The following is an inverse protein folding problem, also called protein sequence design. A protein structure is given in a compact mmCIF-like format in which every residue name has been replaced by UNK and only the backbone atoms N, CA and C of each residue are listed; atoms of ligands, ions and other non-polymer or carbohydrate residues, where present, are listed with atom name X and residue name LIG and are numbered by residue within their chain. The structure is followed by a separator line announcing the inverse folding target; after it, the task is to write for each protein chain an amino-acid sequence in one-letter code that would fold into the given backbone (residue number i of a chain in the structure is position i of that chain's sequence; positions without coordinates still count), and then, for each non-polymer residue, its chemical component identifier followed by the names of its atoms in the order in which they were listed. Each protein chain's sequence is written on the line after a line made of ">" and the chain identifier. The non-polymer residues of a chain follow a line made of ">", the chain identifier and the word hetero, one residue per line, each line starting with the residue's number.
data_IF_825008320531
#
_entry.id   IF_825008320531
#
_cell.length_a   1.000
_cell.length_b   1.000
_cell.length_c   1.000
_cell.angle_alpha   90.00
_cell.angle_beta   90.00
_cell.angle_gamma   90.00
#
_symmetry.space_group_name_H-M   'P 1'
#
loop_
_entity.id
_entity.type
_entity.pdbx_description
1 polymer ?
#
# COMPACT_ATOMS: atom_id res chain seq x y z
N UNK A 1 -69.84 18.31 23.74
CA UNK A 1 -68.94 17.72 23.17
C UNK A 1 -68.23 17.74 22.24
N UNK A 2 -66.80 18.46 21.85
CA UNK A 2 -66.24 18.26 20.70
C UNK A 2 -65.22 17.01 20.69
N UNK A 3 -65.15 16.10 19.96
CA UNK A 3 -64.41 15.29 19.54
C UNK A 3 -63.32 15.46 19.23
N UNK A 4 -61.93 15.60 19.82
CA UNK A 4 -60.50 15.68 19.05
C UNK A 4 -60.41 14.28 18.47
N UNK A 5 -59.97 14.40 16.81
CA UNK A 5 -59.43 13.04 16.06
C UNK A 5 -57.42 13.33 16.74
N UNK A 6 -57.02 12.18 16.50
CA UNK A 6 -55.30 12.33 16.78
C UNK A 6 -55.06 12.17 15.53
N UNK A 7 -54.30 13.59 15.35
CA UNK A 7 -53.76 13.14 13.85
C UNK A 7 -52.00 12.29 14.00
N UNK A 8 -52.27 10.73 13.10
CA UNK A 8 -51.04 10.35 13.23
C UNK A 8 -50.20 11.16 12.37
N UNK A 9 -49.18 11.58 13.01
CA UNK A 9 -47.70 11.80 12.03
C UNK A 9 -46.81 10.20 11.77
N UNK A 10 -46.96 10.17 10.32
CA UNK A 10 -46.56 9.19 10.12
C UNK A 10 -44.82 9.82 9.03
N UNK A 11 -44.01 9.66 10.29
CA UNK A 11 -42.35 10.01 9.78
C UNK A 11 -42.04 8.76 8.71
N UNK A 12 -42.28 9.03 7.62
CA UNK A 12 -41.20 8.75 6.26
C UNK A 12 -40.20 8.69 6.90
N UNK A 13 -39.17 7.90 7.25
CA UNK A 13 -37.79 7.83 6.96
C UNK A 13 -37.12 7.07 6.16
N UNK A 14 -37.20 8.46 4.94
CA UNK A 14 -36.48 8.06 3.53
C UNK A 14 -34.81 7.40 4.01
N UNK A 15 -35.09 6.24 4.01
CA UNK A 15 -33.46 5.73 3.74
C UNK A 15 -32.98 5.65 2.01
N UNK A 16 -32.05 6.83 2.26
CA UNK A 16 -31.31 6.74 0.97
C UNK A 16 -30.16 5.69 0.58
N UNK A 17 -30.28 4.60 0.28
CA UNK A 17 -29.49 3.73 0.11
C UNK A 17 -29.11 4.59 -0.84
N UNK A 18 -27.45 4.76 -0.35
CA UNK A 18 -26.49 5.50 -1.68
C UNK A 18 -26.04 4.38 -1.79
N UNK A 19 -26.18 3.75 -3.24
CA UNK A 19 -26.04 2.87 -4.03
C UNK A 19 -24.18 2.94 -4.62
N UNK A 20 -23.44 2.52 -3.57
CA UNK A 20 -22.09 2.34 -3.77
C UNK A 20 -21.62 2.07 -4.81
N UNK A 21 -21.19 2.99 -5.95
CA UNK A 21 -20.80 3.07 -7.01
C UNK A 21 -19.73 1.46 -7.15
N UNK A 22 -20.37 0.84 -8.08
CA UNK A 22 -19.51 -0.59 -8.36
C UNK A 22 -18.01 -0.68 -8.77
N UNK A 23 -17.37 -1.03 -7.91
CA UNK A 23 -15.76 -0.93 -8.14
C UNK A 23 -15.36 -1.89 -9.71
N UNK A 24 -14.65 -0.79 -10.51
CA UNK A 24 -13.66 -1.57 -11.94
C UNK A 24 -13.75 -2.74 -11.08
N UNK A 25 -14.07 -3.57 -11.68
CA UNK A 25 -13.53 -5.32 -11.92
C UNK A 25 -12.13 -5.48 -12.75
N UNK A 26 -11.94 -4.78 -13.66
CA UNK A 26 -11.20 -4.62 -14.37
C UNK A 26 -9.63 -4.40 -13.79
N UNK A 27 -8.52 -4.89 -14.27
CA UNK A 27 -6.85 -4.00 -14.00
C UNK A 27 -7.14 -3.63 -14.75
N UNK A 28 -6.13 -2.65 -14.85
CA UNK A 28 -5.20 -1.34 -15.76
C UNK A 28 -4.18 -2.24 -16.07
N UNK A 29 -3.54 -3.24 -15.66
CA UNK A 29 -2.52 -4.41 -16.32
C UNK A 29 -3.28 -5.28 -17.74
N UNK A 30 -3.15 -5.01 -18.70
CA UNK A 30 -4.08 -5.81 -20.11
C UNK A 30 -3.93 -6.97 -20.01
N UNK A 31 -2.68 -7.96 -19.86
CA UNK A 31 -2.66 -9.00 -19.70
C UNK A 31 -2.63 -10.05 -18.22
N UNK A 32 -3.08 -9.63 -17.24
CA UNK A 32 -2.88 -9.77 -16.23
C UNK A 32 -3.24 -11.62 -15.22
N UNK A 33 -2.16 -11.79 -14.82
CA UNK A 33 -2.03 -13.25 -14.96
C UNK A 33 -3.56 -13.45 -13.72
N UNK A 34 -3.72 -15.11 -14.20
CA UNK A 34 -4.99 -15.96 -13.57
C UNK A 34 -5.42 -15.52 -11.89
N UNK A 35 -3.56 -15.83 -11.13
CA UNK A 35 -3.66 -15.16 -9.88
C UNK A 35 -3.85 -13.84 -9.75
N UNK A 36 -3.60 -12.66 -10.66
CA UNK A 36 -3.33 -11.32 -10.35
C UNK A 36 -5.03 -11.31 -10.13
N UNK A 37 -5.72 -11.68 -11.23
CA UNK A 37 -7.12 -11.39 -11.41
C UNK A 37 -7.86 -12.26 -10.29
N UNK A 38 -7.69 -13.23 -10.12
CA UNK A 38 -8.48 -14.13 -8.48
C UNK A 38 -7.97 -12.93 -7.46
N UNK A 39 -7.03 -12.79 -7.01
CA UNK A 39 -6.38 -11.93 -5.90
C UNK A 39 -7.21 -10.23 -6.03
N UNK A 40 -7.46 -10.14 -7.18
CA UNK A 40 -7.98 -8.37 -7.35
C UNK A 40 -9.96 -8.48 -7.11
N UNK A 41 -9.82 -9.87 -7.87
CA UNK A 41 -11.37 -10.38 -7.86
C UNK A 41 -12.00 -10.55 -6.30
N UNK A 42 -11.24 -10.84 -5.19
CA UNK A 42 -11.73 -11.70 -3.36
C UNK A 42 -10.77 -9.95 -3.22
N UNK A 43 -10.25 -9.15 -3.21
CA UNK A 43 -10.27 -8.02 -2.92
C UNK A 43 -11.65 -6.92 -3.31
N UNK A 44 -11.88 -7.12 -4.62
CA UNK A 44 -13.47 -6.33 -4.78
C UNK A 44 -14.45 -7.20 -3.88
N UNK A 45 -14.75 -8.75 -3.91
CA UNK A 45 -15.73 -9.08 -2.94
C UNK A 45 -15.80 -8.91 -1.80
N UNK A 46 -14.36 -8.76 -1.47
CA UNK A 46 -14.67 -8.87 0.44
C UNK A 46 -14.89 -6.50 0.69
N UNK A 47 -14.31 -6.16 -0.48
CA UNK A 47 -14.39 -4.54 0.11
C UNK A 47 -16.28 -4.10 0.45
N UNK A 48 -15.45 -3.52 1.34
CA UNK A 48 -17.04 -2.70 2.32
C UNK A 48 -17.41 -3.68 3.52
N UNK A 49 -17.08 -5.31 3.05
CA UNK A 49 -17.65 -6.20 4.18
C UNK A 49 -16.66 -6.60 4.72
N UNK A 50 -15.54 -6.64 4.71
CA UNK A 50 -14.46 -7.01 5.33
C UNK A 50 -12.63 -6.89 5.21
N UNK A 51 -12.09 -5.95 6.23
CA UNK A 51 -10.65 -5.82 5.78
C UNK A 51 -9.81 -7.21 5.98
N UNK A 52 -8.36 -6.61 5.00
CA UNK A 52 -7.42 -7.92 4.85
C UNK A 52 -6.40 -7.34 6.04
N UNK A 53 -6.26 -8.11 6.66
CA UNK A 53 -4.86 -7.66 7.87
C UNK A 53 -3.69 -7.54 7.19
N UNK A 54 -2.73 -6.83 7.16
CA UNK A 54 -1.52 -6.65 6.73
C UNK A 54 -0.27 -6.10 7.84
N UNK A 55 0.95 -6.51 7.19
CA UNK A 55 1.92 -6.41 7.94
C UNK A 55 3.27 -5.75 6.94
N UNK A 56 4.38 -5.12 7.58
CA UNK A 56 5.22 -5.42 6.93
C UNK A 56 6.59 -5.38 7.04
N UNK A 57 7.33 -5.97 5.91
CA UNK A 57 8.88 -7.14 5.99
C UNK A 57 9.48 -5.94 6.55
N UNK A 58 10.82 -6.19 7.54
CA UNK A 58 11.72 -5.44 7.32
C UNK A 58 12.23 -5.21 6.30
N UNK A 59 13.57 -4.36 5.99
CA UNK A 59 14.01 -4.12 5.22
C UNK A 59 15.21 -5.54 4.11
N UNK A 60 15.54 -6.18 5.10
CA UNK A 60 15.83 -7.75 4.54
C UNK A 60 15.35 -8.92 4.35
N UNK A 61 13.69 -8.58 3.69
CA UNK A 61 12.81 -9.03 3.66
C UNK A 61 12.49 -10.26 4.39
N UNK A 62 11.45 -10.24 5.77
CA UNK A 62 11.67 -11.22 6.66
C UNK A 62 9.80 -11.20 7.16
N UNK A 63 9.60 -12.17 7.58
CA UNK A 63 7.93 -12.08 8.30
C UNK A 63 8.25 -11.87 9.77
N UNK A 64 8.47 -11.36 10.42
CA UNK A 64 9.05 -10.56 11.82
C UNK A 64 8.15 -10.47 12.74
N UNK A 65 7.82 -9.28 11.89
CA UNK A 65 5.99 -8.82 12.58
C UNK A 65 5.10 -9.79 12.16
N UNK A 66 4.93 -10.68 11.03
CA UNK A 66 3.72 -11.26 11.39
C UNK A 66 3.73 -12.15 12.31
N UNK A 67 5.17 -12.86 12.49
CA UNK A 67 5.04 -13.65 13.93
C UNK A 67 4.91 -13.52 14.98
N UNK A 68 5.22 -11.66 15.63
CA UNK A 68 4.68 -11.37 16.53
C UNK A 68 3.05 -11.08 16.57
N UNK A 69 2.67 -10.84 15.82
CA UNK A 69 1.34 -10.87 15.31
C UNK A 69 0.48 -11.64 15.54
N UNK A 70 1.20 -13.44 14.79
CA UNK A 70 0.55 -14.92 15.41
C UNK A 70 1.36 -15.37 17.00
N UNK A 71 2.16 -14.60 17.16
CA UNK A 71 2.34 -15.09 18.74
C UNK A 71 0.97 -14.36 19.70
N UNK A 72 0.67 -13.43 19.24
CA UNK A 72 0.10 -12.68 20.16
C UNK A 72 -1.60 -13.42 19.94
N UNK A 73 -1.63 -13.67 18.34
CA UNK A 73 -3.22 -13.66 18.30
C UNK A 73 -3.77 -15.24 18.31
N UNK A 74 -2.58 -16.10 17.89
CA UNK A 74 -2.82 -17.39 17.22
C UNK A 74 -3.08 -17.22 15.73
N UNK A 75 -3.01 -15.96 15.14
CA UNK A 75 -3.31 -15.85 13.72
C UNK A 75 -2.50 -14.86 13.27
N UNK A 76 -1.79 -15.44 11.56
CA UNK A 76 -0.87 -14.63 10.93
C UNK A 76 -2.04 -13.73 9.93
N UNK A 77 -1.31 -12.46 9.46
CA UNK A 77 -2.17 -11.62 9.05
C UNK A 77 -2.17 -12.07 7.69
N UNK A 78 -3.15 -11.68 6.89
CA UNK A 78 -3.29 -12.01 5.87
C UNK A 78 -2.67 -11.30 4.22
N UNK A 79 -2.02 -10.37 4.56
CA UNK A 79 -1.13 -9.87 3.42
C UNK A 79 0.44 -9.16 4.71
N UNK A 80 1.67 -9.69 3.76
CA UNK A 80 3.02 -9.34 3.79
C UNK A 80 3.38 -8.56 3.03
N UNK A 81 3.89 -6.97 3.64
CA UNK A 81 4.51 -6.11 2.00
C UNK A 81 6.07 -6.35 2.27
N UNK A 82 6.77 -5.91 1.08
CA UNK A 82 8.07 -6.46 0.94
C UNK A 82 8.72 -5.18 0.40
N UNK A 83 9.65 -4.36 0.91
CA UNK A 83 10.62 -3.40 0.29
C UNK A 83 11.68 -3.58 -0.47
N UNK A 84 11.37 -2.68 -1.61
CA UNK A 84 12.97 -3.03 -2.62
C UNK A 84 13.93 -1.70 -2.25
N UNK A 85 13.88 -0.87 -0.63
CA UNK A 85 14.63 -0.25 -0.33
C UNK A 85 16.01 0.42 -0.82
N UNK A 86 16.72 -1.07 -0.53
CA UNK A 86 18.34 -1.49 -0.35
C UNK A 86 18.53 -2.10 -2.06
N UNK A 87 17.86 -1.59 -2.59
CA UNK A 87 18.20 -2.49 -3.98
C UNK A 87 19.75 -2.68 -4.40
N UNK A 88 20.48 -1.35 -4.17
CA UNK A 88 21.71 -1.36 -4.31
C UNK A 88 22.94 -1.98 -3.37
N UNK A 89 22.29 -2.67 -2.58
CA UNK A 89 22.84 -3.27 -1.26
C UNK A 89 22.89 -4.90 -1.60
N UNK A 90 22.04 -5.22 -2.72
CA UNK A 90 21.79 -6.90 -2.45
C UNK A 90 22.77 -7.52 -3.16
N UNK A 91 23.14 -8.62 -2.99
CA UNK A 91 24.41 -9.31 -3.30
C UNK A 91 24.87 -9.63 -4.54
N UNK A 92 23.45 -9.98 -5.39
CA UNK A 92 23.25 -10.14 -6.97
C UNK A 92 23.75 -9.21 -7.68
N UNK A 93 23.64 -7.73 -7.20
CA UNK A 93 24.23 -6.60 -8.08
C UNK A 93 25.67 -6.24 -7.12
N UNK A 94 26.26 -6.14 -5.98
CA UNK A 94 26.82 -6.07 -5.27
C UNK A 94 27.59 -6.80 -4.35
N UNK A 95 28.74 -7.01 -4.35
CA UNK A 95 29.36 -8.36 -3.54
C UNK A 95 29.78 -8.67 -2.66
N UNK A 96 29.83 -6.76 -1.80
CA UNK A 96 29.69 -6.29 -0.52
C UNK A 96 28.64 -6.12 -0.05
N UNK A 97 27.43 -6.72 -0.83
CA UNK A 97 25.70 -6.79 -0.41
C UNK A 97 26.02 -7.22 1.00
N UNK A 98 25.07 -6.79 2.12
CA UNK A 98 24.46 -7.37 3.10
C UNK A 98 22.86 -7.93 3.06
N UNK A 99 22.47 -8.17 2.10
CA UNK A 99 20.99 -8.77 1.87
C UNK A 99 20.70 -9.31 0.54
N UNK A 100 20.08 -10.06 0.12
CA UNK A 100 20.08 -10.19 -0.74
C UNK A 100 18.37 -10.94 -1.81
N UNK A 101 17.92 -10.13 -2.31
CA UNK A 101 16.78 -9.70 -3.30
C UNK A 101 16.23 -10.76 -4.26
N UNK A 102 17.71 -11.20 -4.59
CA UNK A 102 17.24 -12.34 -5.55
C UNK A 102 16.29 -13.92 -4.68
N UNK A 103 17.39 -14.31 -3.39
CA UNK A 103 16.27 -14.94 -2.80
C UNK A 103 14.68 -14.66 -2.02
N UNK A 104 13.89 -15.64 -3.35
CA UNK A 104 12.65 -15.31 -2.88
C UNK A 104 11.97 -16.26 -2.18
N UNK A 105 12.67 -16.90 -1.53
CA UNK A 105 12.15 -17.98 -0.37
C UNK A 105 11.17 -17.54 0.42
N UNK A 106 11.49 -16.50 0.90
CA UNK A 106 10.19 -15.82 2.25
C UNK A 106 9.11 -15.62 1.32
N UNK A 107 9.26 -15.06 0.69
CA UNK A 107 8.10 -14.38 -0.24
C UNK A 107 7.55 -15.37 -0.86
N UNK A 108 8.26 -16.62 -1.76
CA UNK A 108 7.61 -17.80 -2.49
C UNK A 108 6.56 -18.94 -0.89
N UNK A 109 7.19 -18.70 0.00
CA UNK A 109 6.85 -19.49 1.23
C UNK A 109 5.53 -18.98 2.07
N UNK A 110 5.75 -17.36 1.89
CA UNK A 110 4.66 -16.40 2.27
C UNK A 110 3.42 -16.93 1.66
N UNK A 111 3.28 -16.86 -0.02
CA UNK A 111 2.73 -16.78 -0.69
C UNK A 111 1.80 -18.30 -0.41
N UNK A 112 2.84 -19.59 -0.92
CA UNK A 112 2.83 -21.16 -0.82
C UNK A 112 1.97 -21.63 0.53
N UNK A 113 1.84 -20.79 1.53
CA UNK A 113 0.83 -20.86 2.33
C UNK A 113 -0.32 -19.71 2.92
N UNK A 114 -1.12 -19.23 1.66
CA UNK A 114 -2.08 -18.57 1.45
C UNK A 114 -2.03 -17.10 1.54
N UNK A 115 -0.63 -16.42 1.72
CA UNK A 115 -0.43 -14.89 2.22
C UNK A 115 -0.58 -14.09 0.97
N UNK A 116 -0.97 -12.82 1.10
CA UNK A 116 -0.90 -12.06 0.07
C UNK A 116 0.43 -11.32 -0.13
N UNK A 117 1.03 -11.01 -1.10
CA UNK A 117 2.07 -10.62 -1.70
C UNK A 117 2.00 -9.22 -1.72
N UNK A 118 2.95 -7.86 -0.82
CA UNK A 118 2.83 -6.96 -1.48
C UNK A 118 4.42 -6.50 -1.41
N UNK A 119 4.44 -5.16 -2.55
CA UNK A 119 5.45 -5.11 -2.63
C UNK A 119 5.73 -3.36 -3.18
N UNK A 120 6.17 -2.77 -1.99
CA UNK A 120 6.93 -1.40 -2.05
C UNK A 120 8.13 -1.06 -2.59
N UNK A 121 8.86 -0.11 -2.71
CA UNK A 121 9.72 0.24 -3.24
C UNK A 121 10.04 2.08 -3.01
N UNK A 122 10.70 2.10 -1.71
CA UNK A 122 11.59 3.28 -1.24
C UNK A 122 12.45 3.74 -2.11
N UNK A 123 12.48 4.13 -3.14
CA UNK A 123 13.77 3.98 -4.56
C UNK A 123 14.78 5.06 -4.17
N UNK A 124 15.75 4.75 -3.40
CA UNK A 124 16.40 5.10 -3.20
C UNK A 124 17.80 5.38 -4.58
N UNK A 125 18.07 6.54 -4.65
CA UNK A 125 19.18 7.09 -5.64
C UNK A 125 20.68 7.19 -4.97
N UNK A 126 21.67 7.56 -5.62
CA UNK A 126 22.41 7.93 -5.39
C UNK A 126 22.79 9.42 -4.64
N UNK A 127 23.00 9.70 -3.29
CA UNK A 127 23.19 10.55 -2.41
C UNK A 127 24.32 11.51 -2.94
N UNK A 128 24.15 13.26 -2.88
CA UNK A 128 25.33 13.98 -3.46
C UNK A 128 26.88 13.97 -3.03
N UNK A 129 26.77 13.32 -1.88
CA UNK A 129 28.16 12.78 -1.42
C UNK A 129 29.09 12.02 -2.18
N UNK A 130 28.48 11.40 -3.59
CA UNK A 130 28.38 10.45 -4.19
C UNK A 130 28.86 8.84 -3.80
N UNK A 131 28.19 8.17 -2.13
CA UNK A 131 28.95 7.68 -1.21
C UNK A 131 27.45 6.51 -1.12
N UNK A 132 26.71 7.89 0.07
CA UNK A 132 25.33 7.08 0.28
C UNK A 132 24.20 6.82 -0.58
N UNK A 133 23.07 6.52 -0.54
CA UNK A 133 21.81 6.63 -0.71
C UNK A 133 20.48 6.65 0.03
N UNK A 134 19.78 7.53 -1.24
CA UNK A 134 18.70 7.96 -0.44
C UNK A 134 17.49 8.74 -1.10
N UNK A 135 16.41 9.02 -0.47
CA UNK A 135 14.76 9.09 -1.08
C UNK A 135 15.14 10.32 -1.60
N UNK A 136 15.74 11.50 0.02
CA UNK A 136 15.55 13.00 0.25
C UNK A 136 16.25 13.66 -0.89
N UNK A 137 15.17 14.47 -1.31
CA UNK A 137 15.14 15.43 -2.39
C UNK A 137 16.05 16.55 -1.73
N UNK A 138 17.23 16.83 -2.35
CA UNK A 138 18.08 18.53 -2.06
C UNK A 138 19.63 18.63 -2.39
N UNK A 139 19.68 19.49 -1.87
CA UNK A 139 21.61 20.05 -2.18
C UNK A 139 22.48 19.57 -1.23
N UNK A 140 21.76 19.03 0.28
CA UNK A 140 23.02 18.67 0.79
C UNK A 140 23.87 17.30 0.92
N UNK A 141 25.22 17.22 1.36
CA UNK A 141 25.67 15.51 1.24
C UNK A 141 24.64 14.77 1.29
N UNK A 142 23.59 14.47 2.15
CA UNK A 142 23.27 13.01 2.19
C UNK A 142 21.64 13.61 2.32
N UNK A 143 21.24 14.00 0.82
CA UNK A 143 20.56 14.57 0.11
C UNK A 143 20.62 14.10 -1.49
N UNK A 144 19.42 14.07 -2.34
CA UNK A 144 19.89 14.04 -3.77
C UNK A 144 19.39 15.02 -4.90
N UNK A 145 20.25 15.98 -5.59
CA UNK A 145 19.48 16.23 -6.81
C UNK A 145 18.88 15.52 -7.77
N UNK A 146 18.43 14.17 -7.88
CA UNK A 146 18.25 13.61 -8.79
C UNK A 146 17.31 13.84 -9.66
N UNK A 147 16.90 14.26 -10.85
CA UNK A 147 15.92 14.44 -11.41
C UNK A 147 14.70 13.67 -11.98
N UNK A 148 13.26 13.74 -11.32
CA UNK A 148 12.54 12.90 -11.89
C UNK A 148 11.90 12.89 -13.39
N UNK A 149 12.45 14.42 -13.65
CA UNK A 149 12.13 14.63 -15.19
C UNK A 149 12.84 14.11 -16.57
N UNK A 150 14.15 13.57 -15.76
CA UNK A 150 15.23 12.89 -16.47
C UNK A 150 14.63 11.70 -17.49
N UNK A 151 13.55 11.77 -17.20
CA UNK A 151 12.54 10.65 -18.40
C UNK A 151 12.70 11.28 -19.70
N UNK A 152 12.60 12.74 -19.99
CA UNK A 152 12.55 13.88 -20.64
C UNK A 152 14.22 13.80 -21.94
N UNK A 153 15.27 13.44 -21.22
CA UNK A 153 16.57 13.38 -21.50
C UNK A 153 17.07 12.15 -21.52
N UNK A 154 16.89 11.07 -22.24
CA UNK A 154 17.87 9.93 -22.55
C UNK A 154 19.21 9.70 -22.58
N UNK A 155 19.83 11.20 -22.80
CA UNK A 155 21.11 11.01 -22.51
C UNK A 155 22.10 11.63 -21.26
N UNK A 156 21.03 11.19 -20.43
CA UNK A 156 21.52 12.42 -18.60
C UNK A 156 22.07 10.99 -18.02
N UNK A 157 22.98 11.09 -17.02
CA UNK A 157 22.95 10.35 -16.40
C UNK A 157 22.42 9.40 -15.32
N UNK A 158 20.87 10.19 -15.05
CA UNK A 158 19.55 10.08 -13.91
C UNK A 158 18.97 9.54 -15.00
N UNK A 159 18.67 9.50 -16.03
CA UNK A 159 18.00 9.01 -16.86
C UNK A 159 18.49 7.28 -17.28
N UNK A 160 20.00 7.25 -17.46
CA UNK A 160 20.81 5.87 -17.36
C UNK A 160 20.68 5.26 -15.77
N UNK A 161 20.35 5.45 -14.67
CA UNK A 161 20.42 5.53 -13.51
C UNK A 161 18.79 4.64 -13.15
N UNK A 162 18.06 5.28 -13.65
CA UNK A 162 16.28 5.64 -13.34
C UNK A 162 16.34 3.94 -14.11
N UNK A 163 16.48 4.03 -15.29
CA UNK A 163 16.65 2.33 -16.80
C UNK A 163 17.14 1.34 -15.82
N UNK A 164 17.99 1.64 -15.05
CA UNK A 164 18.73 0.83 -14.30
C UNK A 164 18.43 0.03 -13.37
N UNK A 165 17.83 0.93 -12.30
CA UNK A 165 16.88 0.78 -10.94
C UNK A 165 15.68 0.27 -11.18
N UNK A 166 15.13 0.60 -12.52
CA UNK A 166 13.77 0.09 -13.05
C UNK A 166 14.30 -1.47 -13.52
N UNK A 167 14.76 -1.72 -14.18
CA UNK A 167 15.06 -3.14 -15.19
C UNK A 167 15.50 -4.18 -13.78
N UNK A 168 16.41 -3.73 -12.97
CA UNK A 168 16.98 -4.63 -11.63
C UNK A 168 15.68 -5.00 -11.29
N UNK A 169 14.62 -4.08 -10.77
CA UNK A 169 13.66 -4.38 -9.68
C UNK A 169 12.06 -5.12 -10.64
N UNK A 170 12.48 -4.63 -11.61
CA UNK A 170 11.56 -5.87 -12.77
C UNK A 170 12.15 -7.29 -13.15
N UNK A 171 13.24 -7.12 -12.68
CA UNK A 171 13.67 -8.50 -12.77
C UNK A 171 13.39 -9.37 -11.32
N UNK A 172 13.55 -8.91 -10.14
CA UNK A 172 13.10 -9.23 -9.19
C UNK A 172 11.40 -9.67 -9.12
N UNK A 173 10.52 -9.03 -9.76
CA UNK A 173 8.77 -9.13 -9.78
C UNK A 173 8.68 -10.34 -10.92
N UNK A 174 9.61 -10.37 -12.08
CA UNK A 174 9.34 -11.25 -12.93
C UNK A 174 9.51 -12.74 -12.58
N UNK A 175 10.81 -12.92 -11.49
CA UNK A 175 10.79 -14.06 -11.07
C UNK A 175 9.50 -14.16 -9.85
N UNK A 176 9.40 -13.53 -9.54
CA UNK A 176 7.86 -13.53 -8.84
C UNK A 176 6.83 -14.15 -9.44
N UNK A 177 6.50 -13.32 -10.66
CA UNK A 177 5.74 -13.88 -11.84
C UNK A 177 5.99 -15.34 -12.45
N UNK A 178 6.70 -15.30 -12.43
CA UNK A 178 7.01 -16.74 -13.03
C UNK A 178 6.68 -18.06 -12.06
N UNK A 179 6.90 -17.47 -10.96
CA UNK A 179 6.69 -18.35 -9.68
C UNK A 179 4.84 -18.61 -9.22
N UNK A 180 4.21 -17.59 -10.27
CA UNK A 180 2.98 -17.54 -10.02
C UNK A 180 2.11 -16.96 -9.48
N UNK A 181 3.24 -15.62 -8.39
CA UNK A 181 2.51 -14.98 -7.21
C UNK A 181 2.09 -13.71 -7.97
N UNK A 182 1.08 -12.95 -7.57
CA UNK A 182 0.29 -12.24 -7.64
C UNK A 182 0.74 -11.14 -6.55
N UNK A 183 1.50 -9.76 -7.03
CA UNK A 183 1.86 -8.58 -6.33
C UNK A 183 0.89 -7.43 -6.12
N UNK A 184 0.72 -6.50 -5.06
CA UNK A 184 0.41 -5.75 -4.68
C UNK A 184 0.98 -4.61 -4.45
N UNK A 185 1.44 -4.24 -5.33
CA UNK A 185 2.81 -3.42 -5.98
C UNK A 185 2.30 -1.60 -5.70
N UNK A 186 3.25 -1.10 -4.92
CA UNK A 186 2.70 0.42 -4.60
C UNK A 186 4.39 1.22 -4.44
N UNK A 187 4.32 1.38 -5.55
CA UNK A 187 6.02 2.14 -5.96
C UNK A 187 5.26 3.75 -6.11
N UNK A 188 6.40 4.62 -5.69
CA UNK A 188 6.28 6.12 -5.67
C UNK A 188 5.40 6.65 -4.68
N UNK A 189 5.50 5.74 -3.49
CA UNK A 189 4.11 6.41 -2.45
C UNK A 189 4.41 7.95 -1.88
N UNK A 190 3.46 8.27 -0.93
CA UNK A 190 3.53 9.81 -0.53
C UNK A 190 4.42 10.61 -1.20
N UNK A 191 4.06 11.16 -2.70
CA UNK A 191 4.96 11.60 -3.10
C UNK A 191 4.79 13.14 -3.38
N UNK A 192 3.83 13.55 -3.35
CA UNK A 192 3.04 14.72 -2.42
C UNK A 192 3.12 15.50 -1.47
N UNK A 193 3.87 14.40 -0.06
CA UNK A 193 4.84 15.02 0.80
C UNK A 193 3.66 15.59 1.68
N UNK A 194 3.34 16.60 2.08
CA UNK A 194 2.79 17.49 3.43
C UNK A 194 2.49 18.60 2.38
N UNK A 195 2.66 18.59 0.89
CA UNK A 195 2.49 19.93 0.50
C UNK A 195 1.42 20.82 0.36
N UNK A 196 0.38 20.46 0.79
CA UNK A 196 -0.98 20.34 0.91
C UNK A 196 -1.30 20.64 2.22
N UNK A 197 -0.83 20.75 3.03
CA UNK A 197 -1.11 20.55 4.58
C UNK A 197 -1.09 21.62 5.49
N UNK A 198 -0.16 22.26 4.82
CA UNK A 198 0.25 23.55 5.31
C UNK A 198 1.17 24.46 4.80
N UNK A 199 1.18 25.95 4.78
CA UNK A 199 1.79 26.93 3.76
C UNK A 199 3.60 26.58 4.15
N UNK A 200 4.47 26.06 2.99
CA UNK A 200 5.87 25.53 3.11
C UNK A 200 5.43 23.97 3.57
N UNK A 201 4.67 23.28 3.38
CA UNK A 201 4.69 21.61 2.95
C UNK A 201 5.21 21.81 2.17
N UNK A 202 6.26 20.39 1.59
CA UNK A 202 6.89 19.99 0.97
C UNK A 202 6.72 18.33 0.36
N UNK A 203 7.23 18.30 -0.60
CA UNK A 203 7.52 16.60 -0.99
C UNK A 203 8.87 15.70 -0.03
N UNK A 204 8.04 14.97 0.54
CA UNK A 204 9.57 14.19 1.67
C UNK A 204 10.65 13.25 0.53
N UNK A 205 10.49 12.57 -0.97
CA UNK A 205 10.93 12.29 -1.70
C UNK A 205 11.05 12.85 -3.18
N UNK A 206 12.08 12.39 -3.62
CA UNK A 206 12.88 12.83 -5.13
C UNK A 206 11.60 12.57 -6.22
N UNK A 207 11.17 11.69 -6.16
CA UNK A 207 9.96 11.57 -7.08
C UNK A 207 8.89 12.34 -7.26
N UNK A 208 8.83 12.56 -6.41
CA UNK A 208 8.04 14.24 -6.11
C UNK A 208 8.09 15.59 -6.01
N UNK A 209 9.61 15.86 -6.44
CA UNK A 209 10.36 17.35 -5.49
C UNK A 209 9.79 18.12 -7.17
N UNK A 210 9.11 17.87 -8.09
CA UNK A 210 9.17 18.31 -9.17
C UNK A 210 7.70 18.42 -9.07
N UNK A 211 6.34 18.52 -8.70
CA UNK A 211 5.13 18.73 -8.74
C UNK A 211 4.69 17.42 -9.49
N UNK A 212 3.42 17.57 -9.20
CA UNK A 212 2.31 16.69 -9.56
C UNK A 212 2.62 16.29 -11.71
N UNK A 213 3.02 17.24 -12.20
CA UNK A 213 2.69 16.83 -13.54
C UNK A 213 4.17 16.20 -13.78
N UNK A 214 5.15 15.94 -13.42
CA UNK A 214 6.44 15.19 -13.41
C UNK A 214 6.47 14.31 -12.69
N UNK A 215 5.57 13.84 -11.84
CA UNK A 215 5.39 12.59 -10.68
C UNK A 215 4.30 11.68 -11.98
N UNK A 216 3.26 12.25 -12.42
CA UNK A 216 2.68 11.34 -13.32
C UNK A 216 3.10 11.19 -14.52
N UNK A 217 3.57 12.39 -14.89
CA UNK A 217 5.07 11.45 -16.13
C UNK A 217 5.94 10.43 -15.74
N UNK A 218 6.21 10.36 -14.28
CA UNK A 218 7.48 9.03 -14.11
C UNK A 218 6.86 8.15 -13.32
N UNK A 219 5.13 8.17 -13.24
CA UNK A 219 4.60 6.95 -12.98
C UNK A 219 4.06 6.29 -13.82
N UNK A 220 3.69 6.48 -15.38
CA UNK A 220 3.17 6.74 -16.16
C UNK A 220 4.63 5.62 -17.06
N UNK A 221 5.60 6.16 -16.89
CA UNK A 221 7.00 5.96 -17.71
C UNK A 221 7.39 4.29 -16.94
N UNK A 222 7.17 4.60 -15.82
CA UNK A 222 7.53 3.46 -14.72
C UNK A 222 6.48 1.99 -15.06
N UNK A 223 5.08 2.55 -15.55
CA UNK A 223 4.19 1.48 -15.98
C UNK A 223 4.65 0.92 -16.71
N UNK A 224 4.87 1.76 -18.22
CA UNK A 224 4.89 1.62 -19.41
C UNK A 224 6.37 0.83 -19.34
N UNK A 225 7.19 0.88 -19.07
CA UNK A 225 8.16 -0.08 -18.51
C UNK A 225 8.34 -0.92 -17.65
N UNK A 226 7.79 -1.30 -16.96
CA UNK A 226 7.09 -2.72 -16.27
C UNK A 226 6.25 -3.48 -16.87
N UNK A 227 5.06 -2.97 -17.88
CA UNK A 227 4.15 -3.79 -18.07
C UNK A 227 4.13 -4.10 -19.51
N UNK A 228 5.02 -3.23 -20.43
CA UNK A 228 5.10 -3.27 -21.72
C UNK A 228 5.83 -3.54 -21.81
N UNK A 229 7.30 -3.07 -21.61
CA UNK A 229 8.17 -3.61 -21.83
C UNK A 229 8.93 -4.53 -20.95
N UNK A 230 8.82 -4.64 -19.71
CA UNK A 230 9.12 -6.21 -19.17
C UNK A 230 8.11 -7.36 -19.09
N UNK A 231 6.98 -7.03 -19.94
CA UNK A 231 5.91 -7.80 -19.53
C UNK A 231 5.47 -8.43 -17.97
N UNK A 232 5.27 -7.50 -17.25
CA UNK A 232 4.87 -7.87 -16.13
C UNK A 232 3.38 -7.86 -15.76
N UNK A 233 3.08 -8.97 -15.95
CA UNK A 233 1.18 -9.25 -15.66
C UNK A 233 1.04 -9.56 -14.08
N UNK A 234 1.78 -9.49 -13.48
CA UNK A 234 1.39 -10.30 -12.02
C UNK A 234 1.05 -8.45 -11.29
N UNK A 235 0.90 -7.71 -11.48
CA UNK A 235 1.07 -6.56 -10.46
C UNK A 235 -0.96 -5.54 -11.05
N UNK A 236 -0.88 -5.48 -9.40
CA UNK A 236 -1.80 -4.71 -9.12
C UNK A 236 -1.68 -3.50 -8.42
N UNK A 237 -1.76 -2.43 -9.19
CA UNK A 237 -0.97 -1.34 -9.11
C UNK A 237 -1.85 -0.07 -8.25
N UNK A 238 -1.57 0.15 -7.36
CA UNK A 238 -1.79 0.78 -5.79
C UNK A 238 -0.88 2.26 -6.06
N UNK A 239 -1.83 3.37 -6.22
CA UNK A 239 -1.68 4.79 -6.48
C UNK A 239 -1.47 5.60 -4.64
N UNK A 240 -0.47 5.89 -3.97
CA UNK A 240 -0.85 6.69 -2.62
C UNK A 240 -1.23 7.95 -2.66
N UNK A 241 -1.79 8.01 -2.20
CA UNK A 241 -2.55 9.60 -2.58
C UNK A 241 -2.28 9.82 -0.93
N UNK A 242 -1.84 11.69 -0.71
CA UNK A 242 -2.05 12.16 0.44
C UNK A 242 -3.36 13.17 0.20
N UNK A 243 -2.98 14.20 1.44
CA UNK A 243 -4.02 14.64 2.22
C UNK A 243 -3.89 15.98 0.59
N UNK A 244 -4.78 16.32 -0.02
CA UNK A 244 -5.11 17.42 -0.94
C UNK A 244 -4.17 17.10 -2.58
N UNK A 245 -3.62 15.59 -3.26
CA UNK A 245 -2.81 15.39 -4.00
C UNK A 245 -3.90 15.28 -4.90
N UNK A 246 -5.17 15.55 -5.49
CA UNK A 246 -6.05 14.63 -6.58
C UNK A 246 -5.57 15.17 -7.80
N UNK A 247 -5.07 16.34 -7.93
CA UNK A 247 -4.18 16.67 -8.84
C UNK A 247 -2.66 15.97 -9.54
N UNK A 248 -1.87 15.25 -8.34
CA UNK A 248 -1.04 13.73 -8.81
C UNK A 248 -1.34 12.61 -9.08
N UNK A 249 -3.18 12.64 -9.26
CA UNK A 249 -3.74 11.34 -9.22
C UNK A 249 -3.05 10.72 -10.95
N UNK A 250 -2.40 9.57 -11.42
CA UNK A 250 -1.71 9.21 -12.75
C UNK A 250 -3.03 8.96 -13.95
N UNK A 251 -4.38 8.50 -13.08
CA UNK A 251 -5.32 8.32 -14.47
C UNK A 251 -5.41 6.44 -13.86
N UNK A 252 -7.08 6.58 -14.01
CA UNK A 252 -7.45 5.20 -14.28
C UNK A 252 -6.93 4.08 -14.71
N UNK A 253 -6.71 4.36 -15.97
CA UNK A 253 -5.48 3.47 -16.75
C UNK A 253 -4.50 2.84 -16.27
N UNK A 254 -3.85 2.99 -15.18
CA UNK A 254 -2.36 2.85 -14.48
C UNK A 254 -2.80 2.95 -13.33
N UNK A 255 -4.03 2.49 -12.55
CA UNK A 255 -3.94 2.90 -11.05
C UNK A 255 -5.28 1.83 -10.99
N UNK A 256 -5.14 0.71 -10.30
CA UNK A 256 -6.06 -0.55 -9.72
C UNK A 256 -6.59 -0.18 -8.49
N UNK A 257 -5.74 0.69 -7.70
CA UNK A 257 -6.39 1.32 -6.01
C UNK A 257 -6.13 2.22 -5.79
N UNK A 258 -6.53 2.98 -5.26
CA UNK A 258 -6.49 4.43 -4.04
C UNK A 258 -5.75 4.20 -2.86
N UNK A 259 -4.89 4.18 -2.55
CA UNK A 259 -4.17 4.19 -0.70
C UNK A 259 -3.82 5.62 -0.07
N UNK A 260 -3.96 5.21 1.47
CA UNK A 260 -3.46 6.25 2.64
C UNK A 260 -2.46 5.55 3.08
N UNK A 261 -1.73 6.85 3.37
CA UNK A 261 -0.86 6.51 4.91
C UNK A 261 -1.09 7.08 5.85
N UNK A 262 -1.25 6.78 7.60
CA UNK A 262 -1.34 7.80 8.04
C UNK A 262 -1.11 7.26 9.95
N UNK A 263 -0.46 7.78 10.11
CA UNK A 263 -0.15 7.26 11.51
C UNK A 263 -0.08 8.50 12.91
N UNK A 264 -1.63 8.90 12.42
CA UNK A 264 -2.11 9.43 13.41
C UNK A 264 -3.93 9.06 13.31
N UNK A 265 -3.64 7.36 13.58
CA UNK A 265 -4.71 6.66 13.19
C UNK A 265 -5.94 6.88 13.84
N UNK A 266 -6.21 7.37 14.05
CA UNK A 266 -7.58 8.24 14.95
C UNK A 266 -8.97 7.61 13.99
N UNK A 267 -9.96 7.01 14.85
CA UNK A 267 -11.20 6.82 13.69
C UNK A 267 -11.82 7.53 13.22
N UNK A 268 -11.95 8.79 13.35
CA UNK A 268 -12.87 10.17 12.83
C UNK A 268 -11.68 10.70 11.81
N UNK A 269 -10.30 10.84 12.27
CA UNK A 269 -9.92 11.47 10.99
C UNK A 269 -9.49 10.51 10.18
N UNK A 270 -9.34 9.33 10.28
CA UNK A 270 -9.50 8.16 8.76
C UNK A 270 -10.71 7.78 8.62
N UNK A 271 -12.16 8.29 8.97
CA UNK A 271 -13.24 8.32 8.67
C UNK A 271 -13.88 9.40 7.67
N UNK A 272 -13.15 10.68 7.89
CA UNK A 272 -12.99 11.61 7.05
C UNK A 272 -12.34 11.37 5.87
N UNK A 273 -10.97 10.59 5.84
CA UNK A 273 -10.10 10.54 4.89
C UNK A 273 -10.66 9.56 3.76
N UNK A 274 -10.93 8.61 4.56
CA UNK A 274 -11.65 7.12 3.51
C UNK A 274 -13.05 7.94 2.87
N UNK A 275 -13.33 8.79 3.47
CA UNK A 275 -14.91 9.23 2.90
C UNK A 275 -14.39 10.06 1.70
N UNK A 276 -13.78 10.52 2.00
CA UNK A 276 -12.86 11.82 0.96
C UNK A 276 -12.67 10.91 -0.79
N UNK A 277 -11.73 9.96 -0.33
CA UNK A 277 -11.25 9.08 -1.27
C UNK A 277 -12.45 8.54 -1.79
N UNK A 278 -13.64 7.63 -1.23
CA UNK A 278 -14.36 7.03 -1.96
C UNK A 278 -15.12 8.24 -2.55
N UNK A 279 -15.23 8.89 -2.55
CA UNK A 279 -16.06 10.33 -2.88
C UNK A 279 -15.31 10.52 -4.46
N UNK A 280 -13.93 10.84 -4.66
CA UNK A 280 -12.69 10.89 -5.62
C UNK A 280 -12.87 10.36 -6.05
N UNK A 281 -12.46 9.24 -6.13
CA UNK A 281 -12.33 8.24 -6.63
C UNK A 281 -13.40 6.38 -6.58
N UNK A 282 -14.43 6.86 -6.89
CA UNK A 282 -15.77 5.97 -6.38
C UNK A 282 -15.52 4.48 -7.20
N UNK A 283 -14.74 4.55 -8.23
CA UNK A 283 -14.75 2.90 -8.99
C UNK A 283 -13.71 2.15 -8.54
N UNK A 284 -12.44 3.10 -7.51
CA UNK A 284 -11.38 2.42 -6.99
C UNK A 284 -11.28 1.66 -5.66
N UNK A 285 -10.91 0.64 -5.43
CA UNK A 285 -10.87 0.03 -4.04
C UNK A 285 -10.32 1.01 -3.12
N UNK A 286 -10.63 0.97 -1.95
CA UNK A 286 -9.61 2.18 -1.09
C UNK A 286 -8.48 1.65 -0.30
N UNK A 287 -7.79 1.59 0.10
CA UNK A 287 -6.71 1.03 1.46
C UNK A 287 -5.96 1.87 2.35
N UNK A 288 -6.00 1.29 3.46
CA UNK A 288 -4.84 2.00 4.32
C UNK A 288 -3.42 1.28 3.95
N UNK A 289 -2.58 1.85 3.22
CA UNK A 289 -1.40 0.95 3.27
C UNK A 289 0.05 1.28 4.39
N UNK A 290 -0.55 2.02 4.38
CA UNK A 290 0.22 2.57 6.27
C UNK A 290 -0.37 2.99 6.96
N UNK A 291 -0.25 1.95 8.19
CA UNK A 291 -0.85 3.28 9.29
C UNK A 291 -0.10 2.54 10.60
N UNK A 292 -0.64 3.38 11.90
CA UNK A 292 0.26 3.01 13.11
C UNK A 292 -0.20 4.24 14.48
N UNK A 293 0.37 4.01 15.42
CA UNK A 293 0.31 4.94 16.60
C UNK A 293 1.43 6.06 15.95
N UNK A 294 0.62 7.62 15.79
CA UNK A 294 1.70 8.61 15.89
C UNK A 294 2.65 8.73 17.23
N UNK A 295 3.35 9.85 17.08
CA UNK A 295 4.60 10.35 18.04
C UNK A 295 3.62 10.31 19.56
N UNK A 296 2.68 11.39 19.73
CA UNK A 296 1.68 11.34 21.16
C UNK A 296 0.28 10.64 21.35
N UNK A 297 0.01 10.14 20.27
CA UNK A 297 -1.34 9.40 19.82
C UNK A 297 -1.79 7.98 19.45
N UNK A 298 -2.50 7.28 20.13
CA UNK A 298 -2.21 6.11 20.18
C UNK A 298 -3.03 5.23 19.24
N UNK A 299 -2.89 4.79 18.31
CA UNK A 299 -4.18 4.41 16.88
C UNK A 299 -4.94 4.02 17.78
N UNK A 300 -6.43 4.30 17.45
CA UNK A 300 -7.93 3.77 17.66
C UNK A 300 -7.90 2.10 17.14
N UNK A 301 -8.49 1.44 18.09
CA UNK A 301 -8.82 0.09 17.69
C UNK A 301 -9.44 -0.32 16.51
N UNK A 302 -9.23 -1.19 15.94
CA UNK A 302 -9.85 -1.85 14.39
C UNK A 302 -11.12 -1.73 15.05
N UNK A 303 -12.15 -2.34 15.59
CA UNK A 303 -13.14 -2.15 15.85
C UNK A 303 -13.91 -0.82 15.85
N UNK A 304 -13.62 0.67 16.52
CA UNK A 304 -13.72 2.14 16.80
C UNK A 304 -13.51 1.83 15.30
N UNK A 305 -12.88 1.74 14.36
CA UNK A 305 -12.56 2.70 12.83
C UNK A 305 -13.61 1.48 12.09
N UNK A 306 -14.14 0.74 12.08
CA UNK A 306 -14.51 -0.14 11.09
C UNK A 306 -16.14 0.21 11.88
N UNK A 307 -16.19 0.60 13.28
CA UNK A 307 -18.12 0.95 13.16
C UNK A 307 -18.52 2.45 13.31
N UNK A 308 -17.09 2.86 13.02
CA UNK A 308 -17.22 4.56 12.91
C UNK A 308 -17.50 4.23 10.50
N UNK A 309 -17.33 3.53 10.14
CA UNK A 309 -17.49 3.42 8.44
C UNK A 309 -16.18 2.91 7.63
N UNK A 310 -15.22 3.57 8.05
CA UNK A 310 -13.86 3.04 7.37
C UNK A 310 -13.41 1.45 6.65
N UNK A 311 -14.48 1.40 5.44
CA UNK A 311 -14.20 0.25 5.43
C UNK A 311 -12.73 -0.20 4.27
N UNK A 312 -11.68 -0.10 4.86
CA UNK A 312 -10.67 -0.02 4.04
C UNK A 312 -10.68 -1.33 3.61
N UNK A 313 -10.33 -1.83 2.08
CA UNK A 313 -9.68 -3.23 1.51
C UNK A 313 -8.57 -3.73 2.64
N UNK A 314 -7.64 -3.31 2.52
CA UNK A 314 -6.76 -3.65 3.50
C UNK A 314 -6.06 -2.52 4.73
N UNK A 315 -5.29 -3.06 5.86
CA UNK A 315 -5.04 -2.04 6.73
C UNK A 315 -3.66 -2.49 6.77
N UNK A 316 -2.62 -1.96 6.95
CA UNK A 316 -0.68 -2.64 7.19
C UNK A 316 -0.47 -1.63 8.26
N UNK A 317 -0.12 -2.22 9.19
CA UNK A 317 0.91 -1.93 10.26
C UNK A 317 2.62 -1.59 10.35
N UNK A 318 3.28 -0.80 10.29
CA UNK A 318 4.65 -0.59 10.22
C UNK A 318 5.52 -1.31 10.99
N UNK A 319 6.40 -1.80 10.81
CA UNK A 319 7.75 -3.05 11.73
C UNK A 319 7.99 -1.62 12.87
N UNK A 320 8.18 -2.61 13.23
CA UNK A 320 8.93 -2.08 14.98
C UNK A 320 10.23 -2.58 15.39
N UNK A 321 11.62 -2.36 15.07
CA UNK A 321 12.88 -3.19 15.47
C UNK A 321 12.95 -3.37 17.16
N UNK A 322 12.23 -2.57 17.85
CA UNK A 322 12.18 -2.69 19.40
C UNK A 322 10.79 -3.57 19.86
N UNK A 323 10.39 -4.10 19.04
CA UNK A 323 9.08 -4.85 19.09
C UNK A 323 9.27 -5.45 20.55
N UNK A 324 8.73 -6.24 21.63
CA UNK A 324 8.96 -6.75 22.25
C UNK A 324 7.62 -7.77 22.57
N UNK A 325 7.78 -9.13 21.73
CA UNK A 325 7.20 -9.79 21.66
C UNK A 325 6.02 -10.14 23.31
N UNK A 326 6.93 -10.61 24.20
CA UNK A 326 6.60 -11.10 25.23
C UNK A 326 5.51 -9.65 25.98
N UNK A 327 5.90 -8.53 26.31
CA UNK A 327 4.79 -7.75 26.49
C UNK A 327 4.07 -7.06 25.87
N UNK A 328 4.20 -7.33 24.16
CA UNK A 328 3.33 -6.80 23.12
C UNK A 328 3.46 -5.49 22.98
N UNK A 329 4.40 -4.76 23.31
CA UNK A 329 4.90 -3.41 23.42
C UNK A 329 4.90 -3.41 21.60
N UNK A 330 4.89 -2.29 20.84
CA UNK A 330 5.42 -2.13 19.66
C UNK A 330 4.89 -0.37 19.23
N UNK A 331 5.86 -0.45 18.55
CA UNK A 331 5.88 1.32 18.28
C UNK A 331 4.28 2.01 17.57
N UNK A 332 4.13 0.96 16.95
CA UNK A 332 2.78 0.94 16.04
C UNK A 332 1.37 0.76 15.79
N UNK A 333 1.74 -0.74 16.31
CA UNK A 333 0.56 -1.32 16.42
C UNK A 333 0.68 -2.50 18.00
N UNK A 334 0.58 -2.57 18.94
CA UNK A 334 0.97 -3.93 19.52
C UNK A 334 -0.15 -4.75 20.00
N UNK A 335 0.24 -5.69 20.51
CA UNK A 335 -0.60 -6.46 20.77
C UNK A 335 -2.12 -6.75 21.18
N UNK A 336 -2.76 -5.85 22.22
CA UNK A 336 -3.77 -5.74 22.31
C UNK A 336 -4.96 -4.83 21.35
N UNK A 337 -4.00 -4.08 20.14
CA UNK A 337 -4.81 -3.35 18.91
C UNK A 337 -4.83 -4.90 18.10
N UNK A 338 -4.12 -5.45 18.08
CA UNK A 338 -4.38 -7.12 17.36
C UNK A 338 -5.31 -7.76 17.42
N UNK A 339 -5.48 -8.43 18.75
CA UNK A 339 -5.66 -9.21 19.34
C UNK A 339 -7.29 -8.69 19.11
N UNK A 340 -7.43 -7.01 19.19
CA UNK A 340 -8.90 -6.78 19.10
C UNK A 340 -8.86 -6.89 17.42
N UNK A 341 -8.36 -6.28 16.68
CA UNK A 341 -8.36 -6.31 15.24
C UNK A 341 -8.70 -7.91 14.32
N UNK A 342 -8.16 -8.74 15.37
CA UNK A 342 -8.25 -10.48 14.85
C UNK A 342 -9.54 -10.52 15.34
N UNK A 343 -9.85 -10.40 16.22
CA UNK A 343 -11.20 -10.76 17.01
C UNK A 343 -12.50 -10.17 16.48
N UNK A 344 -12.50 -9.36 15.80
CA UNK A 344 -13.26 -8.32 15.38
C UNK A 344 -14.46 -8.83 14.74
N UNK A 345 -14.23 -10.04 13.81
CA UNK A 345 -14.73 -10.64 13.14
C UNK A 345 -15.17 -10.21 11.44
N UNK A 346 -14.16 -8.65 11.82
CA UNK A 346 -14.79 -8.02 10.05
C UNK A 346 -12.91 -8.37 9.83
N UNK A 347 -11.70 -8.67 10.02
CA UNK A 347 -10.60 -8.24 9.94
C UNK A 347 -10.07 -10.17 9.41
N UNK A 348 -9.90 -10.48 7.83
CA UNK A 348 -9.54 -11.25 7.43
C UNK A 348 -8.01 -11.86 7.50
N UNK A 349 -7.82 -12.76 8.22
CA UNK A 349 -6.50 -13.54 8.35
C UNK A 349 -5.95 -14.71 7.11
N UNK A 350 -4.72 -15.04 7.36
CA UNK A 350 -4.01 -15.77 6.29
C UNK A 350 -4.80 -17.04 5.77
N UNK A 351 -5.30 -17.51 6.62
CA UNK A 351 -6.41 -19.26 6.75
C UNK A 351 -7.29 -18.87 5.98
N UNK A 352 -8.14 -17.71 6.55
CA UNK A 352 -9.60 -17.22 5.84
C UNK A 352 -9.14 -16.56 4.27
N UNK A 353 -7.79 -15.89 3.86
CA UNK A 353 -7.33 -15.90 2.57
C UNK A 353 -7.02 -16.94 1.98
N UNK A 354 -6.40 -17.95 2.67
CA UNK A 354 -6.03 -19.62 1.72
C UNK A 354 -7.38 -20.06 1.23
N UNK A 355 -8.26 -19.76 2.46
CA UNK A 355 -9.61 -20.59 2.33
C UNK A 355 -10.32 -19.95 0.58
N UNK A 356 -9.89 -18.87 0.50
CA UNK A 356 -10.79 -17.48 -0.38
C UNK A 356 -10.15 -18.26 -1.68
N UNK A 357 -8.60 -18.05 -2.10
CA UNK A 357 -7.83 -17.95 -2.91
C UNK A 357 -7.95 -20.02 -3.48
N UNK A 358 -8.62 -20.30 -2.80
CA UNK A 358 -8.69 -22.37 -3.11
C UNK A 358 -10.42 -22.31 -3.86
N UNK A 359 -10.65 -21.41 -3.21
CA UNK A 359 -12.68 -21.75 -3.59
C UNK A 359 -12.53 -21.08 -4.67
N UNK A 360 -11.78 -20.49 -5.30
CA UNK A 360 -12.14 -19.41 -6.68
C UNK A 360 -11.41 -20.18 -7.81
N UNK A 361 -10.96 -21.53 -7.45
CA UNK A 361 -10.49 -22.68 -8.47
C UNK A 361 -11.30 -23.20 -9.06
N UNK A 362 -12.42 -23.32 -8.09
CA UNK A 362 -13.60 -24.12 -8.71
C UNK A 362 -14.56 -23.59 -9.80
#
# INVERSE_FOLDING_TARGET
>A
MKTLQPYFLVCLLYFTCATLAAQSRALCTPHATPATKQVYQILCDLYGQKTISGTVARVDWNTDEAEHVHAWTGQYPALNVFDFINIHASKDVNPNGWLDYSDMSVVTNWWNNGGLVGCMWHWQVRANNGVNYTCSPGNQPGETDFDPACIQDPQSDDYRQLLHDIDQVAGYLKTMQEKGIAVIWRPLHEASGNTFEYDGGKAWFWWGAKGGETFKALWRFLYDRMVHHHGLNNLIWVWNSQMGDNSWYPGDDVVDVVARDSYYALQYPLYKEFIQLQKDYPTKLIALAECGTGDEVNMSLFTDIWQQGSRWSWLMTWYDYHCDRVTGEHQFAGRDWWINAMQSGYMIDRTQMQQLLQSADL
#
